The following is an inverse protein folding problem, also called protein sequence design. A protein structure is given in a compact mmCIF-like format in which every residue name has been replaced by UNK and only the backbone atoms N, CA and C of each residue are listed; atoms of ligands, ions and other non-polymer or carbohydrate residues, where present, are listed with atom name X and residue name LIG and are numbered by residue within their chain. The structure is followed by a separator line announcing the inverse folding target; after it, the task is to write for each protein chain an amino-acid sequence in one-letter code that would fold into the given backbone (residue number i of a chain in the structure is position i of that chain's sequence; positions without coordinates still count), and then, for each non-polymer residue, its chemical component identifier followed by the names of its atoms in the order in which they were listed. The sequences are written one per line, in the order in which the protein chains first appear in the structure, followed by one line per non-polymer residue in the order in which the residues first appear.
data_IF_677202156286
#
_entry.id   IF_677202156286
#
_cell.length_a   1.000
_cell.length_b   1.000
_cell.length_c   1.000
_cell.angle_alpha   90.00
_cell.angle_beta   90.00
_cell.angle_gamma   90.00
#
_symmetry.space_group_name_H-M   'P 1'
#
loop_
_entity.id
_entity.type
_entity.pdbx_description
1 polymer ?
#
# COMPACT_ATOMS: atom_id res chain seq x y z
N UNK A 1 4.54 -15.66 2.11
CA UNK A 1 5.70 -14.59 2.03
C UNK A 1 6.72 -15.24 3.29
N UNK A 2 7.87 -15.50 2.93
CA UNK A 2 9.41 -16.29 3.68
C UNK A 2 9.29 -15.45 5.08
N UNK A 3 9.19 -15.35 6.21
CA UNK A 3 9.57 -14.87 7.23
C UNK A 3 9.90 -13.74 7.73
N UNK A 4 9.65 -12.44 6.90
CA UNK A 4 10.01 -11.23 7.46
C UNK A 4 9.22 -10.91 8.80
N UNK A 5 9.47 -9.77 9.59
CA UNK A 5 8.03 -9.38 10.80
C UNK A 5 7.97 -7.99 10.44
N UNK A 6 8.20 -7.10 8.75
CA UNK A 6 7.94 -6.21 8.42
C UNK A 6 7.79 -6.13 7.13
N UNK A 7 5.98 -5.71 6.80
CA UNK A 7 5.78 -5.28 4.88
C UNK A 7 6.15 -3.93 5.17
N UNK A 8 7.65 -3.56 4.55
CA UNK A 8 7.24 -2.44 3.91
C UNK A 8 6.81 -1.71 2.53
N UNK A 9 5.89 -0.95 3.01
CA UNK A 9 5.09 -0.68 1.44
C UNK A 9 5.65 1.27 1.03
N UNK A 10 5.72 1.09 -0.15
CA UNK A 10 5.85 2.76 -0.60
C UNK A 10 4.46 2.58 -1.45
N UNK A 11 4.18 4.00 -1.53
CA UNK A 11 2.97 4.48 -2.20
C UNK A 11 3.27 6.22 -3.04
N UNK A 12 2.58 6.32 -3.84
CA UNK A 12 2.90 7.87 -4.47
C UNK A 12 2.13 7.49 -5.69
N UNK A 13 2.54 8.92 -5.91
CA UNK A 13 1.90 9.10 -7.13
C UNK A 13 2.90 9.95 -8.39
N UNK A 14 2.91 9.52 -9.80
CA UNK A 14 3.82 10.54 -10.65
C UNK A 14 3.19 12.21 -10.12
N UNK A 15 4.23 13.06 -10.21
CA UNK A 15 4.11 14.57 -10.16
C UNK A 15 2.90 15.07 -11.11
N UNK A 16 2.67 14.46 -12.10
CA UNK A 16 1.39 14.74 -12.92
C UNK A 16 -0.10 14.78 -12.34
N UNK A 17 -0.13 13.50 -11.77
CA UNK A 17 -1.12 12.79 -10.86
C UNK A 17 -1.57 13.39 -9.57
N UNK A 18 -0.36 13.61 -8.77
CA UNK A 18 -0.25 14.60 -7.51
C UNK A 18 -1.13 16.23 -8.17
N UNK A 19 -1.19 16.49 -8.78
CA UNK A 19 -1.05 17.58 -9.41
C UNK A 19 -2.93 18.03 -9.46
N UNK A 20 -3.15 16.94 -10.04
CA UNK A 20 -4.88 16.44 -10.33
C UNK A 20 -5.92 16.61 -9.43
N UNK A 21 -6.66 17.82 -9.61
CA UNK A 21 -7.54 17.57 -7.98
C UNK A 21 -8.63 16.64 -8.09
N UNK A 22 -8.77 15.68 -9.06
CA UNK A 22 -9.77 14.33 -9.13
C UNK A 22 -9.31 13.38 -8.76
N UNK A 23 -9.70 12.44 -8.33
CA UNK A 23 -9.75 11.15 -8.49
C UNK A 23 -8.44 10.71 -6.82
N UNK A 24 -7.86 11.88 -6.16
CA UNK A 24 -7.82 11.46 -4.65
C UNK A 24 -9.30 10.80 -3.56
N UNK A 25 -8.44 10.55 -2.79
CA UNK A 25 -7.45 9.88 -2.12
C UNK A 25 -7.30 8.42 -3.53
N UNK A 26 -6.22 7.69 -3.15
CA UNK A 26 -6.00 6.57 -3.39
C UNK A 26 -5.74 5.47 -2.02
N UNK A 27 -6.81 4.47 -1.96
CA UNK A 27 -6.42 3.86 -0.44
C UNK A 27 -5.92 2.29 -1.02
N UNK A 28 -4.84 2.16 -0.85
CA UNK A 28 -3.83 0.69 -0.38
C UNK A 28 -4.46 -0.14 0.84
N UNK A 29 -4.89 -1.04 0.54
CA UNK A 29 -5.59 -2.11 1.80
C UNK A 29 -4.93 -3.58 1.61
N UNK A 30 -4.28 -3.59 2.46
CA UNK A 30 -3.19 -4.90 3.22
C UNK A 30 -4.02 -5.82 3.80
N UNK A 31 -4.17 -7.00 3.33
CA UNK A 31 -4.55 -8.15 3.79
C UNK A 31 -4.09 -9.01 4.10
N UNK A 32 -3.78 -9.92 5.43
CA UNK A 32 -2.56 -11.09 5.56
C UNK A 32 -3.66 -12.11 6.06
N UNK A 33 -3.85 -13.25 5.06
CA UNK A 33 -5.11 -14.38 5.17
C UNK A 33 -5.87 -14.27 5.70
N UNK A 34 -6.88 -13.18 4.60
CA UNK A 34 -8.03 -12.61 5.16
C UNK A 34 -7.88 -11.52 5.62
N UNK A 35 -7.15 -11.32 6.86
CA UNK A 35 -7.28 -10.41 8.09
C UNK A 35 -7.06 -9.32 7.67
N UNK A 36 -7.73 -8.23 7.72
CA UNK A 36 -6.96 -6.99 7.72
C UNK A 36 -5.82 -6.07 8.32
N UNK A 37 -4.79 -6.34 7.61
CA UNK A 37 -3.52 -5.92 8.34
C UNK A 37 -2.79 -4.17 8.80
N UNK A 38 -2.99 -3.46 7.20
CA UNK A 38 -3.04 -2.00 6.93
C UNK A 38 -4.24 -1.56 5.85
N UNK A 39 -4.06 -0.24 6.39
CA UNK A 39 -5.29 0.86 5.64
C UNK A 39 -3.68 2.05 5.30
N UNK A 40 -3.58 2.28 3.53
CA UNK A 40 -2.16 3.79 3.27
C UNK A 40 -3.24 4.52 2.73
N UNK A 41 -4.01 5.75 2.83
CA UNK A 41 -4.02 6.14 1.91
C UNK A 41 -3.42 7.02 1.33
N UNK A 42 -3.29 7.58 0.10
CA UNK A 42 -2.78 8.05 -0.42
C UNK A 42 -3.08 9.37 -1.04
N UNK A 43 -2.46 10.59 -0.41
CA UNK A 43 -3.35 11.54 -0.74
C UNK A 43 -2.48 12.25 -2.21
N UNK A 44 -3.00 13.68 -2.38
CA UNK A 44 -2.57 14.10 -3.41
C UNK A 44 -1.34 15.42 -3.10
N UNK A 45 -0.03 14.54 -3.18
CA UNK A 45 1.19 14.66 -2.97
C UNK A 45 2.43 13.83 -3.70
N UNK A 46 3.44 14.72 -3.89
CA UNK A 46 4.52 14.29 -4.77
C UNK A 46 5.54 13.32 -3.63
N UNK A 47 5.73 12.49 -4.05
CA UNK A 47 7.18 11.49 -3.37
C UNK A 47 6.87 10.02 -3.07
N UNK A 48 7.65 9.42 -2.71
CA UNK A 48 7.40 7.74 -2.59
C UNK A 48 7.46 7.56 -1.26
N UNK A 49 6.26 7.66 -0.41
CA UNK A 49 6.35 7.45 1.05
C UNK A 49 6.11 5.89 1.52
N UNK A 50 6.95 6.05 2.46
CA UNK A 50 6.89 4.60 3.64
C UNK A 50 5.88 4.40 3.87
N UNK A 51 5.62 3.22 4.21
CA UNK A 51 4.79 2.32 5.55
C UNK A 51 5.07 1.25 5.92
N UNK A 52 5.11 1.18 6.94
CA UNK A 52 5.65 -0.37 8.09
C UNK A 52 4.74 -1.21 8.38
N UNK A 53 4.26 -2.06 8.09
CA UNK A 53 3.05 -2.92 8.69
C UNK A 53 3.58 -4.13 9.44
N UNK A 54 3.19 -4.05 10.78
CA UNK A 54 3.87 -5.29 11.67
C UNK A 54 3.34 -6.58 11.36
N UNK A 55 3.89 -7.90 11.05
CA UNK A 55 3.73 -8.73 10.63
C UNK A 55 3.54 -9.83 11.53
N UNK A 56 4.27 -9.43 13.12
CA UNK A 56 4.41 -10.59 13.95
C UNK A 56 2.81 -10.90 14.40
N UNK A 57 1.80 -10.05 14.33
CA UNK A 57 0.48 -10.64 14.87
C UNK A 57 -0.05 -11.87 13.91
N UNK A 58 0.79 -12.35 12.67
CA UNK A 58 0.02 -13.12 11.79
C UNK A 58 1.02 -14.52 11.96
N UNK A 59 2.21 -14.78 12.85
CA UNK A 59 2.69 -15.82 12.93
C UNK A 59 4.14 -15.90 12.36
N UNK A 60 4.84 -17.06 12.39
CA UNK A 60 6.36 -17.44 11.85
C UNK A 60 5.42 -18.54 10.22
N UNK A 61 5.44 -18.31 9.29
CA UNK A 61 5.52 -19.02 7.82
C UNK A 61 5.44 -18.24 6.75
N UNK A 62 4.72 -18.97 6.12
CA UNK A 62 4.24 -18.45 4.46
C UNK A 62 2.40 -17.92 4.86
N UNK A 63 2.52 -16.71 4.79
CA UNK A 63 1.19 -16.29 4.56
C UNK A 63 1.11 -15.74 3.23
N UNK A 64 -0.46 -15.52 2.82
CA UNK A 64 -0.63 -14.73 1.58
C UNK A 64 -1.25 -13.54 1.77
N UNK A 65 -0.74 -12.73 0.93
CA UNK A 65 -0.77 -11.09 1.16
C UNK A 65 -1.94 -10.91 -0.23
N UNK A 66 -2.70 -10.15 -0.01
CA UNK A 66 -3.69 -9.52 -0.66
C UNK A 66 -3.80 -7.56 -0.56
N UNK A 67 -3.23 -7.34 -1.51
CA UNK A 67 -3.15 -5.46 -2.03
C UNK A 67 -4.81 -5.36 -2.60
N UNK A 68 -5.61 -4.52 -1.70
CA UNK A 68 -6.40 -3.79 -2.40
C UNK A 68 -6.49 -2.24 -2.53
N UNK A 69 -6.71 -2.32 -4.11
CA UNK A 69 -6.68 -0.36 -4.66
C UNK A 69 -7.82 0.08 -4.93
N UNK A 70 -8.03 1.40 -4.36
CA UNK A 70 -9.13 1.60 -4.63
C UNK A 70 -8.93 3.17 -4.91
N UNK A 71 -9.80 3.82 -5.35
CA UNK A 71 -9.94 5.25 -5.41
C UNK A 71 -11.67 5.83 -6.23
N UNK A 72 -12.27 6.94 -6.35
CA UNK A 72 -13.51 7.36 -6.23
C UNK A 72 -13.29 7.41 -7.98
N UNK A 73 -12.30 8.06 -8.34
CA UNK A 73 -12.15 7.84 -9.89
C UNK A 73 -10.74 7.22 -10.31
N UNK A 74 -10.53 5.97 -10.94
CA UNK A 74 -9.39 5.57 -11.52
C UNK A 74 -8.64 6.24 -12.52
N UNK A 75 -9.62 6.66 -13.50
CA UNK A 75 -8.76 7.13 -14.87
C UNK A 75 -7.55 8.12 -15.06
N UNK A 76 -7.28 8.85 -14.31
CA UNK A 76 -5.92 9.33 -13.86
C UNK A 76 -5.16 9.00 -12.91
N UNK A 77 -4.88 8.16 -12.15
CA UNK A 77 -4.29 8.29 -11.01
C UNK A 77 -3.26 6.66 -11.56
N UNK A 78 -1.89 7.49 -12.20
CA UNK A 78 -0.74 6.83 -12.23
C UNK A 78 -0.38 7.30 -11.06
N UNK A 79 -1.32 5.76 -10.05
CA UNK A 79 -0.42 5.61 -8.71
C UNK A 79 0.38 4.08 -8.76
N UNK A 80 1.80 4.22 -7.65
CA UNK A 80 2.47 3.41 -7.90
C UNK A 80 3.18 3.04 -6.46
N UNK A 81 2.87 1.63 -6.19
CA UNK A 81 3.84 0.68 -5.42
C UNK A 81 4.72 0.14 -5.32
N UNK A 82 4.79 -0.22 -4.57
CA UNK A 82 6.40 -1.53 -4.37
C UNK A 82 5.81 -1.93 -2.36
N UNK A 83 6.19 -3.27 -2.79
CA UNK A 83 6.07 -3.77 -1.43
C UNK A 83 7.39 -4.79 -1.09
N UNK A 84 8.12 -4.79 -0.11
CA UNK A 84 8.95 -5.61 0.16
C UNK A 84 8.92 -6.30 1.74
N UNK A 85 8.88 -7.75 1.91
CA UNK A 85 8.76 -8.04 3.34
C UNK A 85 10.76 -8.19 3.53
N UNK A 86 10.89 -7.66 5.01
CA UNK A 86 11.95 -7.34 5.67
C UNK A 86 11.60 -7.90 6.85
N UNK A 87 13.34 -8.45 7.90
CA UNK A 87 13.25 -9.36 8.52
C UNK A 87 13.79 -7.85 9.73
#
# INVERSE_FOLDING_TARGET
MPHGRTLRVHTGFTPPAARAKDGAPVTLEVEVDGRPAARIVQENRTGFFRSDVDLAPFGEGPHAVVFRISTARAGMRHFCFAAEVRR
#
